data_IF_116889656175
#
_entry.id   IF_116889656175
#
_cell.length_a   1.000
_cell.length_b   1.000
_cell.length_c   1.000
_cell.angle_alpha   90.00
_cell.angle_beta   90.00
_cell.angle_gamma   90.00
#
_symmetry.space_group_name_H-M   'P 1'
#
loop_
_entity.id
_entity.type
_entity.pdbx_description
1 polymer ?
#
# COMPACT_ATOMS: atom_id res chain seq x y z
N UNK A 1 2.36 15.33 -42.80
CA UNK A 1 3.15 14.14 -41.87
C UNK A 1 3.97 14.45 -40.50
N UNK A 2 3.55 14.24 -39.54
CA UNK A 2 3.54 14.11 -38.19
C UNK A 2 3.92 12.74 -37.66
N UNK A 3 5.03 13.36 -36.44
CA UNK A 3 5.12 11.86 -35.68
C UNK A 3 5.37 12.54 -34.29
N UNK A 4 4.83 11.32 -33.73
CA UNK A 4 4.85 11.58 -32.05
C UNK A 4 5.34 10.51 -31.52
N UNK A 5 5.60 10.23 -30.28
CA UNK A 5 5.24 9.25 -29.27
C UNK A 5 3.94 9.35 -28.15
N UNK A 6 3.81 8.45 -27.20
CA UNK A 6 2.85 8.38 -26.62
C UNK A 6 3.46 7.93 -25.24
N UNK A 7 2.97 8.78 -24.33
CA UNK A 7 3.43 7.99 -22.40
C UNK A 7 2.47 7.89 -21.88
N UNK A 8 3.15 7.03 -20.83
CA UNK A 8 1.51 7.02 -19.67
C UNK A 8 1.97 7.11 -18.94
N UNK A 9 0.97 7.54 -17.71
CA UNK A 9 1.25 7.75 -16.45
C UNK A 9 0.00 6.46 -15.77
N UNK A 10 0.48 5.42 -15.08
CA UNK A 10 -0.29 4.60 -14.91
C UNK A 10 -0.55 4.87 -13.42
N UNK A 11 -2.42 4.97 -13.05
CA UNK A 11 -2.79 5.14 -12.14
C UNK A 11 -2.81 4.17 -11.05
N UNK A 12 -2.62 3.91 -9.89
CA UNK A 12 -2.58 3.29 -8.69
C UNK A 12 -3.42 3.64 -7.32
N UNK A 13 -3.53 2.96 -6.75
CA UNK A 13 -4.25 3.20 -5.57
C UNK A 13 -3.90 1.59 -4.38
N UNK A 14 -3.90 2.47 -3.08
CA UNK A 14 -4.14 1.30 -1.85
C UNK A 14 -5.64 1.16 -1.73
N UNK A 15 -6.16 -0.09 -2.05
CA UNK A 15 -7.61 -0.29 -1.57
C UNK A 15 -7.56 -1.02 -0.32
N UNK A 16 -7.10 -1.05 0.82
CA UNK A 16 -6.98 -1.20 1.89
C UNK A 16 -6.07 -0.57 2.60
N UNK A 17 -5.71 -0.15 4.29
CA UNK A 17 -4.39 -0.68 4.97
C UNK A 17 -3.44 -1.43 4.55
N UNK A 18 -2.32 -1.32 4.89
CA UNK A 18 -1.41 -2.27 5.26
C UNK A 18 -1.70 -3.40 6.42
N UNK A 19 -1.84 -4.32 6.18
CA UNK A 19 -2.30 -5.45 7.15
C UNK A 19 -0.93 -6.69 7.20
N UNK A 20 -0.69 -6.87 8.74
CA UNK A 20 0.27 -8.46 9.01
C UNK A 20 -0.33 -9.43 7.76
N UNK A 21 0.79 -10.46 7.95
CA UNK A 21 0.22 -11.69 7.75
C UNK A 21 -0.72 -12.13 8.29
N UNK A 22 -0.63 -12.28 9.45
CA UNK A 22 -1.73 -12.51 10.64
C UNK A 22 -3.48 -12.14 10.64
N UNK A 23 -3.09 -10.38 10.51
CA UNK A 23 -4.52 -9.54 9.98
C UNK A 23 -4.90 -10.45 8.81
N UNK A 24 -4.16 -10.57 7.70
CA UNK A 24 -4.71 -10.95 6.60
C UNK A 24 -5.13 -12.22 6.49
N UNK A 25 -4.84 -13.03 7.46
CA UNK A 25 -5.60 -14.39 7.59
C UNK A 25 -7.47 -14.70 7.64
N UNK A 26 -7.28 -13.34 9.03
CA UNK A 26 -8.53 -13.22 9.56
C UNK A 26 -9.34 -12.54 8.00
N UNK A 27 -8.80 -11.16 8.13
CA UNK A 27 -9.74 -10.51 6.82
C UNK A 27 -10.04 -10.83 5.64
N UNK A 28 -9.17 -12.20 4.87
CA UNK A 28 -9.62 -12.82 4.01
C UNK A 28 -11.10 -13.49 4.10
N UNK A 29 -11.97 -14.09 4.97
CA UNK A 29 -12.94 -14.18 5.50
C UNK A 29 -13.96 -12.72 5.47
N UNK A 30 -13.63 -11.82 5.33
CA UNK A 30 -14.72 -10.48 5.78
C UNK A 30 -15.05 -10.24 4.46
N UNK A 31 -16.23 -10.23 3.88
CA UNK A 31 -16.87 -9.94 2.82
C UNK A 31 -16.51 -8.44 2.53
N UNK A 32 -16.86 -7.54 3.63
CA UNK A 32 -16.50 -5.94 2.80
C UNK A 32 -15.21 -6.21 2.60
N UNK A 33 -13.65 -6.47 2.97
CA UNK A 33 -12.47 -6.61 3.10
C UNK A 33 -12.41 -7.42 1.60
N UNK A 34 -12.98 -8.17 1.35
CA UNK A 34 -13.03 -8.61 0.20
C UNK A 34 -13.58 -8.05 -0.90
N UNK A 35 -14.57 -7.42 -0.71
CA UNK A 35 -15.44 -6.40 -1.86
C UNK A 35 -14.11 -5.15 -1.96
N UNK A 36 -13.43 -4.65 -0.95
CA UNK A 36 -12.27 -3.63 -1.12
C UNK A 36 -11.08 -4.28 -1.93
N UNK A 37 -11.23 -4.94 -1.82
CA UNK A 37 -9.62 -5.64 -2.24
C UNK A 37 -9.63 -6.90 -3.74
N UNK A 38 -10.87 -6.51 -4.06
CA UNK A 38 -11.06 -7.42 -5.28
C UNK A 38 -10.59 -7.29 -6.69
N UNK A 39 -10.14 -5.78 -7.13
CA UNK A 39 -9.28 -5.45 -7.90
C UNK A 39 -8.26 -5.26 -7.91
N UNK A 40 -7.83 -5.24 -6.66
CA UNK A 40 -6.11 -5.56 -6.30
C UNK A 40 -5.63 -6.53 -7.52
N UNK A 41 -4.21 -5.98 -8.23
CA UNK A 41 -3.77 -6.28 -9.66
C UNK A 41 -2.37 -7.13 -8.93
N UNK A 42 -1.65 -5.98 -8.21
CA UNK A 42 -0.37 -6.38 -7.56
C UNK A 42 -0.09 -6.11 -6.02
N UNK A 43 0.73 -7.04 -5.51
CA UNK A 43 0.83 -6.77 -3.72
C UNK A 43 2.16 -6.64 -3.92
N UNK A 44 2.49 -6.35 -2.28
CA UNK A 44 4.29 -6.74 -2.38
C UNK A 44 3.98 -7.12 -0.56
N UNK A 45 5.15 -7.86 -0.30
CA UNK A 45 5.47 -8.39 0.97
C UNK A 45 6.45 -7.44 1.15
N UNK A 46 6.31 -7.11 2.80
CA UNK A 46 6.55 -5.95 3.77
C UNK A 46 6.92 -6.27 5.03
N UNK A 47 7.85 -5.74 5.60
CA UNK A 47 8.29 -6.19 6.80
C UNK A 47 8.42 -4.46 7.72
N UNK A 48 7.98 -4.54 8.99
CA UNK A 48 8.22 -3.44 10.05
C UNK A 48 8.10 -4.15 11.44
N UNK A 49 8.23 -3.20 12.48
CA UNK A 49 8.48 -3.40 13.76
C UNK A 49 7.10 -4.17 13.96
N UNK A 50 6.72 -4.41 14.89
CA UNK A 50 5.40 -5.36 15.94
C UNK A 50 5.24 -3.80 16.05
N UNK A 51 3.80 -3.01 16.47
CA UNK A 51 3.13 -1.94 16.78
C UNK A 51 2.59 -2.57 17.32
N UNK A 52 1.89 -1.81 18.94
CA UNK A 52 0.78 -2.20 19.77
C UNK A 52 0.22 -0.28 20.23
N UNK A 53 -0.90 -0.36 20.98
CA UNK A 53 -1.26 0.02 21.83
C UNK A 53 -0.68 0.49 23.43
N UNK A 54 0.10 1.62 23.77
CA UNK A 54 0.55 1.34 25.00
C UNK A 54 -0.43 2.14 25.72
N UNK A 55 -0.31 2.19 27.26
CA UNK A 55 -0.92 3.27 28.15
C UNK A 55 -2.54 3.57 27.36
N UNK A 56 -3.57 2.97 26.98
CA UNK A 56 -4.61 2.79 26.68
C UNK A 56 -5.50 3.17 27.98
N UNK A 57 -6.23 4.16 27.74
CA UNK A 57 -7.29 4.62 29.18
C UNK A 57 -8.28 4.63 28.14
N UNK A 58 -9.48 4.34 28.53
CA UNK A 58 -10.55 4.23 27.93
C UNK A 58 -11.70 5.38 28.71
N UNK A 59 -11.76 7.06 28.76
CA UNK A 59 -12.55 7.54 29.30
C UNK A 59 -13.98 7.81 28.96
N UNK A 60 -14.75 9.40 29.23
CA UNK A 60 -15.89 9.53 29.07
C UNK A 60 -15.66 9.97 27.41
N UNK A 61 -15.90 9.65 26.37
CA UNK A 61 -16.07 9.45 25.06
C UNK A 61 -14.62 9.20 24.05
N UNK A 62 -13.45 9.43 24.96
CA UNK A 62 -12.34 9.85 24.79
C UNK A 62 -11.89 8.55 24.78
N UNK A 63 -10.52 7.99 23.96
CA UNK A 63 -9.54 6.63 24.03
C UNK A 63 -8.41 7.63 24.07
N UNK A 64 -7.33 7.52 25.55
CA UNK A 64 -5.93 8.19 25.37
C UNK A 64 -5.23 7.11 25.33
N UNK A 65 -4.31 6.52 23.99
CA UNK A 65 -3.39 5.59 24.08
C UNK A 65 -2.27 6.07 23.55
N UNK A 66 -0.76 5.34 23.58
CA UNK A 66 0.31 6.03 22.72
C UNK A 66 0.67 4.47 21.71
N UNK A 67 1.12 4.75 20.31
CA UNK A 67 1.37 3.87 19.56
C UNK A 67 2.98 3.80 19.67
N UNK A 68 3.30 2.45 19.87
CA UNK A 68 4.71 1.93 20.32
C UNK A 68 5.34 0.85 19.53
N UNK A 69 6.41 0.50 19.24
CA UNK A 69 6.59 -0.38 18.68
C UNK A 69 8.07 -1.01 19.31
N UNK A 70 8.81 -0.26 20.96
CA UNK A 70 9.44 -0.96 21.00
C UNK A 70 10.92 -0.59 20.95
N UNK A 71 11.15 0.30 19.76
CA UNK A 71 12.23 0.27 19.54
C UNK A 71 12.53 2.50 19.37
N UNK A 72 11.24 2.70 18.86
CA UNK A 72 11.25 4.46 18.30
C UNK A 72 10.25 4.96 19.16
N UNK A 73 10.47 6.19 19.99
CA UNK A 73 9.63 7.19 20.74
C UNK A 73 8.27 7.03 20.50
N UNK A 74 7.13 6.21 21.54
CA UNK A 74 6.03 5.92 21.50
C UNK A 74 5.35 7.56 20.84
N UNK A 75 4.42 7.25 19.73
CA UNK A 75 3.09 8.34 19.48
C UNK A 75 2.01 8.64 20.75
N UNK A 76 1.98 9.81 21.13
CA UNK A 76 1.23 10.00 22.08
C UNK A 76 -0.10 10.40 20.90
N UNK A 77 -1.44 9.78 21.35
CA UNK A 77 -2.56 9.65 20.41
C UNK A 77 -3.55 9.98 21.43
N UNK A 78 -4.56 10.75 20.94
CA UNK A 78 -6.41 10.65 21.34
C UNK A 78 -6.96 11.21 20.27
N UNK A 79 -7.95 9.77 20.48
CA UNK A 79 -8.99 9.65 19.51
C UNK A 79 -10.30 9.74 20.58
N UNK A 80 -11.12 11.21 20.23
CA UNK A 80 -12.45 11.34 20.80
C UNK A 80 -13.61 10.94 19.16
N UNK A 81 -14.31 9.52 19.84
CA UNK A 81 -15.40 9.02 19.26
C UNK A 81 -16.81 9.49 18.81
N UNK A 82 -17.02 10.85 19.42
CA UNK A 82 -17.94 11.88 18.80
C UNK A 82 -17.38 12.32 17.99
N UNK A 83 -16.40 13.10 17.80
CA UNK A 83 -15.51 14.05 16.72
C UNK A 83 -15.25 12.99 15.45
N UNK A 84 -14.83 11.58 15.87
CA UNK A 84 -14.48 10.29 14.87
C UNK A 84 -16.45 10.04 14.42
N UNK A 85 -16.97 10.63 14.83
CA UNK A 85 -18.51 9.79 14.37
C UNK A 85 -18.71 8.23 14.55
N UNK A 86 -17.66 8.10 15.23
CA UNK A 86 -17.54 6.83 15.93
C UNK A 86 -19.33 6.44 16.69
N UNK A 87 -19.61 7.17 17.63
CA UNK A 87 -20.84 7.26 18.38
C UNK A 87 -21.41 8.67 17.99
N UNK A 88 -22.75 8.63 18.76
CA UNK A 88 -23.81 9.48 18.67
C UNK A 88 -23.13 10.64 19.97
N UNK A 89 -23.77 11.79 19.84
CA UNK A 89 -23.24 13.08 21.25
C UNK A 89 -23.98 12.04 22.21
N UNK A 90 -23.18 12.06 23.24
CA UNK A 90 -23.73 11.02 24.64
C UNK A 90 -24.05 9.69 24.09
N UNK A 91 -23.66 8.59 23.38
CA UNK A 91 -24.15 7.70 23.05
C UNK A 91 -23.24 6.78 23.70
N UNK A 92 -23.38 6.04 24.15
CA UNK A 92 -22.58 4.74 25.22
C UNK A 92 -22.19 3.50 24.12
N UNK A 93 -20.85 3.03 24.40
CA UNK A 93 -20.05 2.07 23.72
C UNK A 93 -19.74 0.78 24.44
N UNK A 94 -19.50 0.09 24.38
CA UNK A 94 -18.80 -1.06 24.54
C UNK A 94 -17.16 -1.06 23.73
N UNK A 95 -16.21 -0.83 24.96
CA UNK A 95 -14.62 -1.54 24.23
C UNK A 95 -14.20 -2.61 24.66
N UNK A 96 -14.02 -3.56 23.40
CA UNK A 96 -13.07 -4.70 23.27
C UNK A 96 -11.90 -4.66 23.09
N UNK A 97 -11.20 -4.85 24.42
CA UNK A 97 -9.32 -4.94 24.14
C UNK A 97 -9.28 -6.43 23.85
N UNK A 98 -7.80 -6.08 22.70
CA UNK A 98 -7.29 -7.31 22.36
C UNK A 98 -5.83 -7.38 22.43
N UNK A 99 -5.08 -8.32 23.14
CA UNK A 99 -3.46 -8.24 24.15
C UNK A 99 -3.05 -9.06 23.06
N UNK A 100 -1.68 -8.28 22.63
CA UNK A 100 -0.23 -9.90 22.21
C UNK A 100 0.23 -10.99 23.43
N UNK A 101 -0.41 -10.31 25.14
CA UNK A 101 -0.05 -11.00 26.18
C UNK A 101 -0.87 -11.86 26.37
N UNK A 102 -1.21 -13.19 26.91
CA UNK A 102 -2.08 -14.04 27.34
C UNK A 102 -2.95 -13.68 28.64
N UNK A 103 -1.97 -13.25 29.75
CA UNK A 103 -3.13 -12.62 30.55
C UNK A 103 -3.57 -10.76 30.32
N UNK A 104 -4.99 -11.00 30.19
CA UNK A 104 -5.26 -9.52 29.93
C UNK A 104 -5.00 -8.07 31.04
N UNK A 105 -4.51 -7.13 30.99
CA UNK A 105 -5.09 -6.13 32.14
C UNK A 105 -6.62 -5.99 32.25
N UNK A 106 -6.77 -6.25 33.92
CA UNK A 106 -8.48 -6.12 34.59
C UNK A 106 -8.41 -4.10 35.00
N UNK A 107 -7.52 -3.72 34.75
CA UNK A 107 -7.47 -2.38 35.01
C UNK A 107 -6.82 -1.33 34.47
N UNK A 108 -6.79 -0.61 34.06
CA UNK A 108 -6.15 0.84 33.31
C UNK A 108 -4.90 1.09 33.43
N UNK A 109 -3.70 1.78 33.07
CA UNK A 109 -3.90 1.87 31.97
C UNK A 109 -3.51 0.74 31.00
N UNK A 110 -4.09 0.12 30.11
CA UNK A 110 -4.01 -1.35 29.22
C UNK A 110 -2.77 -1.15 28.68
N UNK A 111 -2.10 -2.28 28.33
CA UNK A 111 -0.36 -2.62 27.98
C UNK A 111 -0.38 -3.43 26.77
N UNK A 112 0.51 -3.92 25.98
CA UNK A 112 0.66 -4.45 24.76
C UNK A 112 -0.49 -4.79 24.53
N UNK A 113 -1.58 -3.86 23.72
CA UNK A 113 -2.67 -4.29 23.25
C UNK A 113 -2.90 -4.48 21.44
N UNK A 114 -3.02 -5.29 20.98
CA UNK A 114 -3.19 -5.45 20.08
C UNK A 114 -3.70 -4.83 19.43
N UNK A 115 -4.92 -4.58 19.59
CA UNK A 115 -6.57 -3.86 18.98
C UNK A 115 -7.06 -3.96 20.18
N UNK A 116 -8.57 -2.77 19.45
CA UNK A 116 -9.49 -2.44 20.37
C UNK A 116 -10.78 -2.48 19.28
N UNK A 117 -11.98 -2.99 19.71
CA UNK A 117 -13.09 -2.75 18.86
C UNK A 117 -13.97 -1.92 19.73
N UNK A 118 -14.79 -1.21 18.71
CA UNK A 118 -15.60 -0.68 19.44
C UNK A 118 -17.22 -1.51 18.99
N UNK A 119 -18.10 -1.74 19.59
CA UNK A 119 -19.28 -2.02 19.73
C UNK A 119 -19.98 -0.99 20.29
N UNK A 120 -21.41 -0.80 19.35
CA UNK A 120 -22.61 0.02 20.20
C UNK A 120 -23.15 -0.65 21.35
N UNK A 121 -24.18 0.37 21.82
CA UNK A 121 -24.63 -0.52 23.27
C UNK A 121 -25.90 -1.40 22.84
N UNK A 122 -26.01 -1.33 21.54
CA UNK A 122 -26.77 -2.92 21.22
C UNK A 122 -25.96 -4.15 20.69
N UNK A 123 -24.52 -4.07 20.91
CA UNK A 123 -23.73 -5.15 21.06
C UNK A 123 -23.41 -5.21 19.63
N UNK A 124 -23.54 -4.00 18.60
CA UNK A 124 -23.52 -4.55 17.16
C UNK A 124 -22.04 -3.76 17.01
N UNK A 125 -21.37 -4.72 15.81
CA UNK A 125 -19.92 -4.32 15.57
C UNK A 125 -19.30 -2.72 14.85
N UNK A 126 -19.08 -1.96 15.66
CA UNK A 126 -18.89 -0.55 14.94
C UNK A 126 -17.31 -0.58 13.87
N UNK A 127 -16.62 -0.67 14.92
CA UNK A 127 -15.23 -0.55 14.09
C UNK A 127 -14.03 -1.40 14.85
N UNK A 128 -13.47 -2.17 14.28
CA UNK A 128 -12.03 -2.41 14.55
C UNK A 128 -10.62 -1.68 14.43
N UNK A 129 -9.95 -1.85 15.44
CA UNK A 129 -8.84 -0.45 15.20
C UNK A 129 -7.89 -1.20 15.76
N UNK A 130 -6.30 -1.37 14.96
CA UNK A 130 -4.96 -1.87 14.88
C UNK A 130 -4.18 -0.25 14.84
N UNK A 131 -2.90 -0.25 15.13
CA UNK A 131 -2.28 0.90 15.23
C UNK A 131 -2.03 1.17 13.62
N UNK A 132 -1.83 0.37 12.78
CA UNK A 132 -2.08 0.71 11.59
C UNK A 132 -2.83 0.91 10.91
N UNK A 133 -4.09 0.83 11.04
CA UNK A 133 -5.08 0.95 10.45
C UNK A 133 -5.67 2.04 10.79
N UNK A 134 -5.64 2.70 12.12
CA UNK A 134 -6.02 3.97 12.71
C UNK A 134 -5.13 4.91 12.24
N UNK A 135 -3.70 4.95 11.88
CA UNK A 135 -2.94 5.87 11.48
C UNK A 135 -3.28 5.93 9.90
N UNK A 136 -3.33 5.15 8.87
CA UNK A 136 -3.84 4.73 7.91
C UNK A 136 -5.38 5.47 7.54
N UNK A 137 -6.24 5.49 8.66
CA UNK A 137 -7.51 6.07 8.55
C UNK A 137 -7.42 8.05 8.72
N UNK A 138 -7.06 7.95 9.71
CA UNK A 138 -6.23 9.45 9.83
C UNK A 138 -5.71 10.05 8.81
N UNK A 139 -4.32 9.54 8.19
CA UNK A 139 -3.66 10.46 7.09
C UNK A 139 -4.74 10.33 6.01
N UNK A 140 -5.07 9.32 5.41
CA UNK A 140 -5.71 9.37 3.93
C UNK A 140 -7.15 9.45 4.05
N UNK A 141 -7.89 9.03 5.19
CA UNK A 141 -9.03 9.30 5.22
C UNK A 141 -9.53 10.65 6.18
N UNK A 142 -8.74 11.38 6.74
CA UNK A 142 -9.23 12.09 7.62
C UNK A 142 -9.74 12.03 8.53
N UNK A 143 -9.54 11.06 9.62
CA UNK A 143 -9.98 10.71 10.53
C UNK A 143 -9.46 11.38 11.62
N UNK A 144 -10.39 12.18 12.51
CA UNK A 144 -10.05 12.87 13.80
C UNK A 144 -8.90 12.57 14.82
N UNK A 145 -7.80 12.15 14.78
CA UNK A 145 -7.09 11.54 15.97
C UNK A 145 -6.01 12.95 16.32
N UNK A 146 -5.93 12.65 17.19
CA UNK A 146 -4.49 13.85 17.58
C UNK A 146 -3.49 13.26 17.93
N UNK A 147 -2.27 13.45 17.16
CA UNK A 147 -0.87 12.83 17.41
C UNK A 147 0.23 13.76 17.95
N UNK A 148 1.15 13.19 18.66
CA UNK A 148 1.94 13.93 18.78
C UNK A 148 3.17 12.75 18.44
N UNK A 149 4.49 13.79 18.10
CA UNK A 149 5.74 12.26 18.20
C UNK A 149 6.18 12.74 16.54
N UNK A 150 7.38 11.71 16.11
CA UNK A 150 7.33 11.30 15.15
C UNK A 150 7.22 10.29 14.64
N UNK A 151 6.24 10.52 13.85
CA UNK A 151 4.94 9.48 12.76
C UNK A 151 5.81 8.84 11.75
N UNK A 152 7.09 8.67 11.21
CA UNK A 152 7.51 8.54 10.40
C UNK A 152 8.43 7.47 10.43
N UNK A 153 9.20 6.49 12.20
CA UNK A 153 9.21 5.23 12.01
C UNK A 153 7.66 4.28 11.99
N UNK A 154 6.53 4.47 11.89
CA UNK A 154 5.25 4.08 12.76
C UNK A 154 4.84 3.53 10.74
N UNK A 155 5.57 4.44 9.72
CA UNK A 155 4.86 4.32 8.33
C UNK A 155 5.71 3.85 7.31
N UNK A 156 7.26 3.46 8.18
CA UNK A 156 8.40 3.09 7.26
C UNK A 156 7.95 1.44 7.21
N UNK A 157 8.38 0.66 5.92
CA UNK A 157 8.08 -0.58 6.15
C UNK A 157 9.62 -0.72 4.69
N UNK A 158 10.30 -2.09 5.32
CA UNK A 158 11.10 -2.80 4.47
C UNK A 158 10.25 -3.60 3.40
N UNK A 159 10.43 -3.47 2.09
CA UNK A 159 10.02 -4.38 0.93
C UNK A 159 11.15 -5.56 0.65
N UNK A 160 10.29 -6.42 0.82
CA UNK A 160 11.01 -7.99 0.78
C UNK A 160 10.34 -8.26 -0.32
N UNK A 161 9.35 -8.41 -1.00
CA UNK A 161 8.72 -8.69 -2.38
C UNK A 161 7.75 -8.10 -3.27
N UNK A 162 7.76 -8.04 -4.60
CA UNK A 162 6.71 -7.31 -5.03
C UNK A 162 6.25 -8.26 -6.38
N UNK A 163 4.92 -8.17 -6.29
CA UNK A 163 4.49 -9.46 -7.27
C UNK A 163 3.11 -9.00 -7.69
N UNK A 164 2.65 -9.66 -8.99
CA UNK A 164 1.20 -9.59 -9.63
C UNK A 164 0.65 -10.95 -9.38
N UNK A 165 -1.18 -10.49 -9.48
CA UNK A 165 -2.16 -11.26 -9.42
C UNK A 165 -2.55 -11.33 -10.41
N UNK A 166 -2.94 -12.20 -11.83
CA UNK A 166 -3.30 -12.37 -13.06
C UNK A 166 -4.55 -12.96 -13.01
N UNK A 167 -4.80 -14.16 -12.60
CA UNK A 167 -5.31 -15.19 -13.12
C UNK A 167 -5.98 -15.97 -11.82
N UNK A 168 -5.95 -15.16 -10.48
CA UNK A 168 -6.81 -15.93 -9.22
C UNK A 168 -6.66 -14.64 -8.37
N UNK A 169 -7.80 -14.14 -7.74
CA UNK A 169 -7.37 -12.96 -6.76
C UNK A 169 -6.54 -13.31 -5.69
N UNK A 170 -6.09 -12.29 -5.70
CA UNK A 170 -4.74 -11.84 -4.54
C UNK A 170 -4.73 -12.49 -3.45
N UNK A 171 -5.99 -12.52 -3.03
CA UNK A 171 -6.41 -14.11 -1.45
C UNK A 171 -5.76 -15.08 -1.52
N UNK A 172 -6.31 -15.80 -2.78
CA UNK A 172 -6.00 -16.84 -3.27
C UNK A 172 -4.34 -17.29 -3.46
N UNK A 173 -4.14 -16.24 -4.29
CA UNK A 173 -2.78 -16.08 -4.73
C UNK A 173 -1.91 -16.22 -3.47
N UNK A 174 -1.98 -15.37 -2.67
CA UNK A 174 -1.19 -15.07 -1.39
C UNK A 174 -1.71 -16.53 -0.32
N UNK A 175 -2.67 -17.10 -0.30
CA UNK A 175 -2.61 -18.35 0.74
C UNK A 175 -2.08 -19.37 -0.42
N UNK A 176 -0.48 -19.85 0.57
CA UNK A 176 0.00 -21.04 0.29
C UNK A 176 1.44 -20.59 -0.85
N UNK A 177 1.26 -19.35 -0.74
CA UNK A 177 2.18 -18.42 -1.58
C UNK A 177 3.34 -18.74 -1.19
N UNK A 178 4.96 -19.66 -1.90
CA UNK A 178 5.96 -19.97 -1.39
C UNK A 178 6.53 -18.79 -0.81
N UNK A 179 6.93 -17.91 -2.10
CA UNK A 179 7.62 -16.90 -1.47
C UNK A 179 7.70 -15.75 0.14
N UNK A 180 6.18 -15.94 0.62
CA UNK A 180 5.33 -15.84 1.68
C UNK A 180 5.98 -16.82 2.61
N UNK A 181 5.62 -17.80 2.65
CA UNK A 181 6.63 -18.95 2.88
C UNK A 181 8.12 -18.84 3.83
N UNK A 182 8.91 -18.20 2.48
CA UNK A 182 10.23 -18.71 2.74
C UNK A 182 10.44 -17.18 3.25
N UNK A 183 9.96 -16.15 3.12
CA UNK A 183 10.06 -14.93 4.01
C UNK A 183 9.96 -14.98 5.30
N UNK A 184 8.81 -15.47 5.72
CA UNK A 184 8.08 -16.02 6.96
C UNK A 184 9.05 -17.15 7.19
N UNK A 185 10.09 -18.03 6.95
CA UNK A 185 10.90 -19.02 7.47
C UNK A 185 12.38 -18.38 7.66
N UNK A 186 12.67 -17.18 6.37
CA UNK A 186 14.09 -17.13 6.39
C UNK A 186 14.11 -15.64 6.80
N UNK A 187 13.10 -14.48 7.07
CA UNK A 187 13.79 -13.78 8.17
C UNK A 187 13.45 -13.72 9.47
N UNK A 188 14.15 -12.92 10.48
CA UNK A 188 14.45 -12.43 11.53
C UNK A 188 13.09 -11.61 11.83
N UNK A 189 12.78 -11.03 13.44
CA UNK A 189 12.03 -10.62 14.21
C UNK A 189 12.74 -9.40 14.43
N UNK A 190 11.94 -8.22 13.81
CA UNK A 190 12.89 -7.10 14.29
C UNK A 190 12.44 -6.63 15.67
N UNK A 191 11.05 -6.77 16.10
CA UNK A 191 10.79 -6.25 17.22
C UNK A 191 11.44 -7.95 18.42
N UNK A 192 12.08 -7.15 19.77
CA UNK A 192 12.26 -7.89 20.41
C UNK A 192 11.44 -8.52 21.53
N UNK A 193 10.25 -8.09 21.07
CA UNK A 193 8.62 -8.66 21.87
C UNK A 193 7.82 -9.27 20.67
N UNK A 194 8.52 -9.41 19.47
CA UNK A 194 7.09 -10.49 18.44
C UNK A 194 7.48 -11.84 18.94
N UNK A 195 6.57 -12.39 18.65
CA UNK A 195 6.85 -13.67 19.67
C UNK A 195 6.27 -14.59 18.01
N UNK A 196 5.80 -13.78 17.10
CA UNK A 196 5.89 -14.43 15.39
C UNK A 196 5.82 -13.46 15.10
N UNK A 197 6.68 -13.90 13.60
CA UNK A 197 7.13 -12.87 12.68
C UNK A 197 5.88 -12.48 11.61
N UNK A 198 4.87 -13.24 12.11
CA UNK A 198 3.91 -13.03 11.21
C UNK A 198 2.79 -11.84 11.37
N UNK A 199 3.42 -11.30 12.42
CA UNK A 199 2.83 -10.14 12.97
C UNK A 199 3.40 -9.03 12.61
N UNK A 200 5.00 -8.87 11.72
CA UNK A 200 6.05 -7.80 11.73
C UNK A 200 5.67 -7.90 10.18
N UNK A 201 5.65 -8.89 9.42
CA UNK A 201 5.39 -9.46 7.43
C UNK A 201 3.98 -8.78 7.22
N UNK A 202 4.01 -7.83 6.70
CA UNK A 202 3.18 -7.43 6.14
C UNK A 202 2.47 -7.60 4.59
N UNK A 203 1.23 -7.10 4.14
CA UNK A 203 0.91 -6.79 3.10
C UNK A 203 0.30 -5.97 2.51
N UNK A 204 1.03 -5.29 1.70
CA UNK A 204 -0.23 -3.83 0.81
C UNK A 204 -0.45 -4.70 -0.67
N UNK A 205 -1.45 -4.07 -0.73
CA UNK A 205 -2.15 -4.49 -1.74
C UNK A 205 -2.62 -3.26 -2.93
N UNK A 206 -2.30 -3.07 -4.15
CA UNK A 206 -2.74 -1.94 -5.27
C UNK A 206 -3.43 -2.52 -5.98
N UNK A 207 -4.67 -1.34 -6.41
CA UNK A 207 -5.21 -1.80 -7.30
C UNK A 207 -5.00 -0.82 -8.20
N UNK A 208 -4.81 -1.17 -9.76
CA UNK A 208 -4.20 -0.51 -11.06
C UNK A 208 -5.74 0.47 -11.32
N UNK A 209 -6.12 1.52 -11.18
CA UNK A 209 -7.35 2.38 -11.42
C UNK A 209 -7.12 2.51 -12.71
N UNK A 210 -6.11 2.74 -13.47
CA UNK A 210 -6.09 3.47 -14.72
C UNK A 210 -4.89 3.83 -15.44
N UNK A 211 -5.19 5.08 -16.19
CA UNK A 211 -3.76 5.61 -16.34
C UNK A 211 -4.13 6.89 -17.49
N UNK A 212 -3.48 7.94 -17.32
CA UNK A 212 -3.39 8.99 -18.21
C UNK A 212 -2.23 9.29 -19.21
N UNK A 213 -2.64 9.67 -20.34
CA UNK A 213 -1.69 9.77 -21.68
C UNK A 213 -1.49 11.41 -21.91
N UNK A 214 0.27 11.28 -22.27
CA UNK A 214 0.67 12.06 -22.25
C UNK A 214 1.15 11.90 -24.17
N UNK A 215 0.77 12.74 -25.16
CA UNK A 215 0.58 12.38 -26.54
C UNK A 215 1.34 13.91 -26.57
N UNK A 216 2.87 13.44 -27.61
CA UNK A 216 3.93 14.47 -28.35
C UNK A 216 4.08 14.20 -29.34
N UNK A 217 4.36 15.19 -29.94
CA UNK A 217 4.52 15.53 -31.03
C UNK A 217 5.74 16.87 -30.88
N UNK A 218 6.61 16.20 -31.96
CA UNK A 218 7.88 16.88 -31.89
C UNK A 218 8.98 17.44 -30.19
N UNK A 219 10.30 17.34 -30.18
CA UNK A 219 11.06 17.77 -29.05
C UNK A 219 10.95 16.64 -27.91
N UNK A 220 10.22 15.38 -28.22
CA UNK A 220 10.23 14.78 -27.74
C UNK A 220 11.53 13.66 -27.22
N UNK A 221 12.79 14.05 -28.25
CA UNK A 221 14.09 13.02 -27.58
C UNK A 221 14.30 13.79 -26.67
N UNK A 222 14.02 15.01 -26.27
CA UNK A 222 14.70 15.74 -24.76
C UNK A 222 14.30 14.96 -23.98
N UNK A 223 13.01 14.40 -23.88
CA UNK A 223 12.87 13.51 -22.34
C UNK A 223 12.50 12.11 -22.49
N UNK A 224 13.16 11.42 -23.69
CA UNK A 224 13.85 9.56 -23.73
C UNK A 224 14.90 9.81 -23.13
N UNK A 225 15.26 8.94 -21.83
CA UNK A 225 16.67 8.89 -21.43
C UNK A 225 17.43 7.93 -22.61
N UNK A 226 18.42 8.36 -22.41
CA UNK A 226 19.55 7.93 -24.07
C UNK A 226 19.71 6.67 -24.03
N UNK A 227 19.27 5.30 -23.26
CA UNK A 227 19.42 3.91 -23.94
C UNK A 227 17.89 3.70 -24.19
N UNK A 228 16.77 4.68 -24.34
CA UNK A 228 15.48 4.24 -24.62
C UNK A 228 15.42 4.34 -26.12
N UNK A 229 14.75 3.62 -26.85
CA UNK A 229 15.04 3.87 -28.39
C UNK A 229 12.45 3.80 -28.53
N UNK A 230 12.79 5.07 -28.83
CA UNK A 230 11.09 5.60 -29.10
C UNK A 230 10.62 4.89 -29.74
N UNK A 231 9.30 4.93 -29.58
CA UNK A 231 7.74 4.09 -30.10
C UNK A 231 7.42 5.40 -30.84
N UNK A 232 8.06 5.47 -32.47
CA UNK A 232 7.17 6.38 -33.28
C UNK A 232 6.49 6.39 -33.97
N UNK A 233 4.55 7.08 -33.66
CA UNK A 233 4.04 6.94 -34.52
C UNK A 233 3.38 7.96 -35.73
N UNK A 234 3.95 7.57 -36.99
CA UNK A 234 3.41 8.51 -37.97
C UNK A 234 2.26 8.67 -38.07
N UNK A 235 1.77 9.75 -38.19
CA UNK A 235 0.61 10.33 -38.82
C UNK A 235 0.46 10.93 -39.69
N UNK A 236 -0.10 10.72 -41.07
CA UNK A 236 -0.24 10.92 -42.59
C UNK A 236 -1.48 11.93 -42.71
N UNK A 237 -2.69 11.66 -41.84
CA UNK A 237 -4.01 11.81 -42.02
C UNK A 237 -3.98 12.59 -40.95
N UNK A 238 -5.26 13.60 -41.04
CA UNK A 238 -6.38 14.48 -40.16
C UNK A 238 -6.86 13.37 -38.76
N UNK A 239 -7.36 12.28 -39.45
CA UNK A 239 -7.87 11.04 -38.92
C UNK A 239 -7.31 10.80 -37.93
N UNK A 240 -5.91 10.66 -38.48
CA UNK A 240 -4.62 9.59 -37.65
C UNK A 240 -4.00 10.05 -36.76
N UNK A 241 -3.94 11.63 -36.77
CA UNK A 241 -3.67 12.43 -36.03
C UNK A 241 -5.14 12.67 -34.91
N UNK A 242 -6.05 12.68 -35.40
CA UNK A 242 -7.11 13.12 -34.12
C UNK A 242 -7.25 11.25 -33.42
N UNK A 243 -7.31 10.20 -34.14
CA UNK A 243 -6.83 9.18 -33.24
C UNK A 243 -5.66 9.16 -32.58
N UNK A 244 -4.76 9.55 -32.78
CA UNK A 244 -3.56 9.76 -31.63
C UNK A 244 -3.67 10.06 -30.53
N UNK A 245 -4.45 11.26 -30.90
CA UNK A 245 -4.67 12.32 -29.58
C UNK A 245 -6.57 11.52 -28.17
N UNK A 246 -7.19 11.17 -29.42
CA UNK A 246 -8.37 10.69 -28.92
C UNK A 246 -8.26 9.03 -28.43
N UNK A 247 -7.77 8.08 -29.11
CA UNK A 247 -8.25 6.60 -29.21
C UNK A 247 -6.94 5.91 -28.39
N UNK A 248 -6.93 5.83 -26.81
CA UNK A 248 -5.96 5.48 -26.43
C UNK A 248 -5.82 3.67 -26.74
N UNK A 249 -4.43 3.10 -26.76
CA UNK A 249 -4.49 1.95 -27.64
C UNK A 249 -4.38 0.63 -26.93
N UNK A 250 -4.74 0.88 -25.25
CA UNK A 250 -5.33 0.49 -24.37
C UNK A 250 -6.42 0.37 -23.34
N UNK A 251 -6.69 -0.29 -22.64
CA UNK A 251 -8.41 -0.18 -21.96
C UNK A 251 -7.77 0.10 -20.45
N UNK A 252 -8.52 0.64 -19.52
CA UNK A 252 -8.42 0.76 -18.04
C UNK A 252 -7.94 -0.84 -17.71
N UNK A 253 -6.97 -0.66 -16.50
CA UNK A 253 -7.26 -1.89 -15.54
C UNK A 253 -6.16 -3.13 -16.67
N UNK A 254 -6.27 -2.90 -17.89
CA UNK A 254 -5.60 -3.84 -18.85
C UNK A 254 -4.41 -4.72 -18.28
N UNK A 255 -3.67 -5.89 -19.20
CA UNK A 255 -2.53 -6.60 -18.59
C UNK A 255 -1.12 -5.69 -18.03
N UNK A 256 -1.23 -5.11 -19.61
CA UNK A 256 0.05 -4.48 -19.15
C UNK A 256 0.26 -3.15 -18.49
N UNK A 257 -0.78 -3.01 -17.81
CA UNK A 257 -0.48 -1.66 -16.79
C UNK A 257 0.02 -2.57 -15.56
N UNK A 258 -0.54 -3.38 -15.16
CA UNK A 258 0.02 -3.55 -13.73
C UNK A 258 1.66 -4.73 -14.36
N UNK A 259 1.91 -5.51 -15.14
CA UNK A 259 3.10 -5.63 -16.08
C UNK A 259 4.23 -4.44 -15.75
N UNK A 260 3.66 -3.85 -16.25
CA UNK A 260 4.40 -2.42 -16.43
C UNK A 260 4.98 -2.07 -14.78
N UNK A 261 3.95 -1.49 -13.84
CA UNK A 261 3.76 -1.58 -13.08
C UNK A 261 4.73 -2.02 -11.92
N UNK A 262 4.76 -3.43 -11.59
CA UNK A 262 4.96 -4.87 -11.13
C UNK A 262 6.54 -4.38 -11.98
N UNK A 263 6.86 -4.11 -12.66
CA UNK A 263 8.36 -3.92 -13.37
C UNK A 263 9.12 -2.41 -13.30
N UNK A 264 8.64 -1.63 -13.02
CA UNK A 264 9.20 -0.44 -12.49
C UNK A 264 9.25 -0.78 -10.85
N UNK A 265 8.15 -1.08 -9.78
CA UNK A 265 8.14 -0.80 -8.85
C UNK A 265 9.66 -1.88 -8.19
N UNK A 266 10.03 -3.07 -8.83
CA UNK A 266 10.99 -4.13 -8.74
C UNK A 266 12.06 -3.58 -9.35
N UNK A 267 12.35 -3.06 -10.71
CA UNK A 267 13.55 -2.42 -10.84
C UNK A 267 13.87 -0.99 -9.97
N UNK A 268 12.95 -0.32 -9.09
CA UNK A 268 13.42 0.33 -8.37
C UNK A 268 13.88 0.39 -6.97
N UNK A 269 13.36 -0.42 -6.45
CA UNK A 269 13.33 -1.23 -4.97
C UNK A 269 14.29 -2.45 -5.21
N UNK A 270 14.26 -2.84 -6.46
CA UNK A 270 15.51 -3.95 -6.03
C UNK A 270 15.36 -5.21 -5.23
N UNK A 271 13.96 -5.80 -4.54
CA UNK A 271 13.96 -6.39 -3.51
C UNK A 271 14.77 -8.05 -3.59
N UNK A 272 14.98 -7.94 -2.15
CA UNK A 272 15.90 -9.65 -2.59
C UNK A 272 15.34 -10.39 -2.72
N UNK A 273 13.88 -11.05 -2.48
CA UNK A 273 13.47 -11.96 -2.47
C UNK A 273 12.85 -11.96 -4.33
N UNK A 274 12.77 -11.01 -4.83
CA UNK A 274 12.45 -11.37 -6.54
C UNK A 274 13.46 -11.44 -7.72
N UNK A 275 12.96 -12.63 -8.41
CA UNK A 275 14.20 -13.23 -8.85
C UNK A 275 14.49 -12.74 -10.27
N UNK A 276 13.26 -11.72 -10.75
CA UNK A 276 13.26 -11.04 -11.73
C UNK A 276 13.60 -9.83 -11.39
N UNK A 277 14.70 -9.23 -11.91
CA UNK A 277 15.21 -7.69 -11.55
C UNK A 277 14.96 -6.55 -12.67
N UNK A 278 14.54 -6.98 -13.89
CA UNK A 278 14.05 -6.17 -15.17
C UNK A 278 15.37 -5.34 -15.74
N UNK A 279 16.12 -6.66 -15.36
CA UNK A 279 17.80 -5.33 -15.97
C UNK A 279 17.39 -4.44 -17.61
N UNK A 280 17.03 -4.89 -18.24
CA UNK A 280 16.21 -4.55 -19.65
C UNK A 280 15.34 -3.37 -19.61
N UNK A 281 14.91 -3.22 -18.67
CA UNK A 281 13.27 -2.54 -18.58
C UNK A 281 13.71 -1.05 -19.44
N UNK A 282 12.86 -0.19 -19.85
CA UNK A 282 11.82 -0.70 -19.98
C UNK A 282 11.46 -1.81 -20.95
N UNK A 283 12.47 -2.36 -21.84
CA UNK A 283 11.26 -3.31 -22.34
C UNK A 283 11.29 -4.55 -21.82
N UNK A 284 10.76 -5.25 -21.64
CA UNK A 284 9.70 -5.60 -20.87
C UNK A 284 8.57 -6.70 -21.96
N UNK A 285 8.35 -8.16 -21.68
CA UNK A 285 7.34 -8.54 -22.20
C UNK A 285 5.81 -8.04 -21.93
N UNK A 286 4.85 -7.94 -22.54
CA UNK A 286 3.74 -7.87 -22.11
C UNK A 286 3.89 -6.50 -21.04
N UNK A 287 4.00 -5.59 -21.28
CA UNK A 287 4.43 -3.68 -20.82
C UNK A 287 3.80 -3.18 -21.83
N UNK A 288 3.25 -1.66 -21.30
CA UNK A 288 2.78 -0.56 -22.72
C UNK A 288 3.58 -0.65 -23.28
N UNK A 289 5.04 -0.57 -23.62
CA UNK A 289 5.74 -0.83 -24.81
C UNK A 289 5.08 -1.66 -25.84
N UNK A 290 4.56 -2.72 -25.66
CA UNK A 290 4.00 -3.98 -26.35
C UNK A 290 2.62 -3.34 -27.02
N UNK A 291 2.12 -2.70 -26.59
CA UNK A 291 0.87 -1.82 -26.70
C UNK A 291 1.33 -0.29 -27.78
N UNK A 292 2.09 0.17 -27.78
CA UNK A 292 2.97 1.33 -28.45
C UNK A 292 3.53 3.16 -27.55
N UNK A 293 3.23 2.01 -26.17
CA UNK A 293 3.79 3.55 -25.52
C UNK A 293 5.36 3.45 -25.20
N UNK A 294 6.20 4.76 -25.19
CA UNK A 294 6.82 5.03 -25.28
C UNK A 294 8.00 4.79 -23.61
N UNK A 295 7.00 5.45 -22.97
CA UNK A 295 7.58 5.31 -21.33
C UNK A 295 6.62 5.50 -20.59
N UNK A 296 6.70 4.58 -19.55
CA UNK A 296 5.90 4.39 -18.19
C UNK A 296 6.01 5.20 -17.17
N UNK A 297 5.30 5.89 -16.37
CA UNK A 297 5.07 6.32 -14.79
C UNK A 297 4.52 5.58 -14.11
N UNK A 298 4.43 5.90 -12.94
CA UNK A 298 3.77 4.93 -11.95
C UNK A 298 3.55 6.27 -10.91
N UNK A 299 1.59 6.34 -10.80
CA UNK A 299 1.61 7.51 -9.70
C UNK A 299 0.64 6.22 -8.28
N UNK A 300 1.31 6.30 -7.43
CA UNK A 300 0.69 5.98 -6.52
C UNK A 300 -0.62 6.87 -5.54
N UNK A 301 -1.43 6.42 -5.00
CA UNK A 301 -2.33 7.05 -4.23
C UNK A 301 -2.49 6.72 -3.14
N UNK A 302 -2.91 7.39 -2.09
CA UNK A 302 -3.38 6.38 -1.04
C UNK A 302 -2.53 5.83 -0.17
N UNK A 303 -1.17 5.98 -0.10
CA UNK A 303 -0.45 5.14 0.26
C UNK A 303 1.03 6.19 1.52
N UNK A 304 0.04 6.39 2.52
CA UNK A 304 1.08 6.76 3.67
C UNK A 304 2.55 6.37 4.09
N UNK A 305 2.98 5.19 2.88
CA UNK A 305 4.36 4.23 3.74
C UNK A 305 5.23 4.88 3.27
N UNK A 306 6.14 4.86 3.72
CA UNK A 306 7.40 5.09 3.77
C UNK A 306 8.31 3.65 3.28
N UNK A 307 8.41 3.55 1.91
CA UNK A 307 8.99 1.95 1.19
C UNK A 307 10.58 1.92 0.93
N UNK A 308 11.43 1.45 1.71
CA UNK A 308 12.82 1.30 1.58
C UNK A 308 13.57 -0.35 0.97
N UNK A 309 14.28 -0.79 0.83
CA UNK A 309 15.04 -2.14 0.67
C UNK A 309 16.65 -1.38 0.67
N UNK A 310 17.17 -2.57 0.92
CA UNK A 310 19.01 -2.43 0.99
C UNK A 310 19.41 -1.52 -0.22
N UNK A 311 18.88 -1.46 -1.35
CA UNK A 311 19.28 -1.19 -2.55
C UNK A 311 18.57 0.54 -2.50
N UNK A 312 17.44 0.68 -1.99
CA UNK A 312 16.91 2.21 -1.59
C UNK A 312 16.61 2.46 0.20
N UNK A 313 17.38 2.54 0.60
CA UNK A 313 17.83 3.57 1.94
C UNK A 313 16.56 4.24 2.33
N UNK A 314 16.19 5.25 1.47
CA UNK A 314 15.94 6.33 1.76
C UNK A 314 14.85 6.26 1.53
N UNK A 315 13.32 6.75 2.02
CA UNK A 315 11.91 6.32 1.85
C UNK A 315 11.51 7.73 1.11
N UNK A 316 10.70 8.00 0.44
CA UNK A 316 9.80 9.11 0.05
C UNK A 316 8.49 8.91 0.80
N UNK A 317 7.91 10.06 1.06
CA UNK A 317 6.54 10.13 2.18
C UNK A 317 5.96 10.58 0.78
N UNK A 318 4.57 10.40 0.35
CA UNK A 318 2.93 11.00 0.12
C UNK A 318 2.85 9.95 -1.09
N UNK A 319 1.65 10.87 -1.68
CA UNK A 319 1.30 10.48 -3.03
C UNK A 319 3.12 10.14 -3.99
N UNK A 320 3.45 8.85 -4.24
CA UNK A 320 4.21 8.56 -4.39
C UNK A 320 4.90 8.86 -6.66
N UNK A 321 4.74 9.73 -6.88
CA UNK A 321 5.54 9.26 -8.65
C UNK A 321 6.60 9.02 -8.50
N UNK A 322 6.55 7.28 -9.26
CA UNK A 322 7.52 6.98 -9.18
C UNK A 322 7.79 7.03 -11.26
N UNK A 323 9.44 7.24 -11.23
CA UNK A 323 9.62 7.74 -12.56
C UNK A 323 10.57 7.04 -13.09
N UNK A 324 11.24 6.69 -14.22
CA UNK A 324 12.37 6.35 -14.84
C UNK A 324 13.45 7.29 -14.60
N UNK A 325 14.47 6.79 -14.12
CA UNK A 325 15.76 7.43 -13.58
C UNK A 325 16.18 7.45 -14.80
N UNK A 326 17.18 8.66 -15.06
CA UNK A 326 18.01 8.97 -16.35
C UNK A 326 18.88 8.29 -16.36
#
# INVERSE_FOLDING_TARGET
MLDGIKVIEIQAQTGYPVVSAYEFEFLKGEKVVKDRLKDCSLYLILQRPLTYFQNLILGEGVIDFEIADGINPPLECRLDLEEAKMIKPGGIVDVEIQYYKDQPDLVPPHNDVAAFKILTEAGEFAVWETPQKLLYEAIVNGLPLYLRGDISPYLAYHVHYIGKAWSQNVWNRLTGHHKVQKILTMEDSISPRSRKLSFEISVLLLDIVGFDEGNMIGGYEALIPEKVQPIIHEMKTEEEIDAFFSKPPIAPRAPELTSEAEALLIKLFKPEYNGIMFENYPNIANGTRSVGYTLANLTVTRMPMLLTTAHRPNAAMGDVKFEMEA
#
